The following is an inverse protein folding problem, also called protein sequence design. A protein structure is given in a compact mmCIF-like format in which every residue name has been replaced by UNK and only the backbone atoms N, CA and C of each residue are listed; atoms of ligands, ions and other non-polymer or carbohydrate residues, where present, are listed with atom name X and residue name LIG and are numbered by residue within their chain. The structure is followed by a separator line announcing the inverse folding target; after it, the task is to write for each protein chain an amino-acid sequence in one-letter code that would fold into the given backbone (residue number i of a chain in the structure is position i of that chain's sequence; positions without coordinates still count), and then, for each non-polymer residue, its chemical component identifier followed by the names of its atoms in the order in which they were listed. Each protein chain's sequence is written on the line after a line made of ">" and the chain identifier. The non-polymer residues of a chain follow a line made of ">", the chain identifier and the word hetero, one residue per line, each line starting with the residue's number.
data_IF_462980362211
#
_entry.id   IF_462980362211
#
_cell.length_a   1.000
_cell.length_b   1.000
_cell.length_c   1.000
_cell.angle_alpha   90.00
_cell.angle_beta   90.00
_cell.angle_gamma   90.00
#
_symmetry.space_group_name_H-M   'P 1'
#
loop_
_entity.id
_entity.type
_entity.pdbx_description
1 polymer ?
#
# COMPACT_ATOMS: atom_id res chain seq x y z
N UNK A 1 -3.51 9.56 -4.20
CA UNK A 1 -3.27 10.89 -5.16
C UNK A 1 -2.73 9.91 -6.19
N UNK A 2 -1.51 10.13 -6.85
CA UNK A 2 -1.14 9.81 -7.74
C UNK A 2 0.52 10.26 -7.80
N UNK A 3 1.02 9.62 -7.75
CA UNK A 3 2.75 9.89 -7.28
C UNK A 3 3.36 9.49 -8.33
N UNK A 4 4.37 10.11 -8.94
CA UNK A 4 5.15 10.12 -10.57
C UNK A 4 5.91 8.44 -10.39
N UNK A 5 5.53 8.01 -9.20
CA UNK A 5 6.00 6.28 -9.55
C UNK A 5 5.00 5.69 -10.21
N UNK A 6 3.74 6.27 -10.14
CA UNK A 6 3.01 5.36 -10.75
C UNK A 6 2.99 5.56 -12.56
N UNK A 7 3.19 6.83 -13.41
CA UNK A 7 4.07 7.09 -14.41
C UNK A 7 4.72 6.33 -14.92
N UNK A 8 6.01 6.25 -13.78
CA UNK A 8 7.33 5.17 -13.95
C UNK A 8 6.89 3.87 -14.06
N UNK A 9 5.85 3.02 -13.24
CA UNK A 9 5.55 1.80 -13.65
C UNK A 9 4.72 1.86 -14.77
N UNK A 10 4.11 2.76 -15.69
CA UNK A 10 2.97 2.70 -16.49
C UNK A 10 4.07 2.88 -17.97
N UNK A 11 5.28 3.55 -17.45
CA UNK A 11 6.16 3.62 -18.40
C UNK A 11 7.15 2.41 -18.57
N UNK A 12 7.33 1.59 -17.76
CA UNK A 12 8.77 0.47 -17.41
C UNK A 12 9.49 1.35 -17.18
N UNK A 13 10.06 2.33 -16.85
CA UNK A 13 11.05 3.03 -16.70
C UNK A 13 12.58 2.53 -16.10
N UNK A 14 11.62 1.32 -14.73
CA UNK A 14 12.55 1.01 -13.89
C UNK A 14 13.03 -0.24 -14.91
N UNK A 15 14.17 -0.85 -14.17
CA UNK A 15 15.19 -1.88 -14.45
C UNK A 15 14.25 -3.33 -14.32
N UNK A 16 13.55 -2.98 -13.23
CA UNK A 16 12.41 -4.04 -11.84
C UNK A 16 11.56 -3.62 -12.84
N UNK A 17 10.33 -4.51 -13.46
CA UNK A 17 9.49 -3.90 -14.12
C UNK A 17 7.88 -4.56 -13.52
N UNK A 18 6.93 -3.71 -13.61
CA UNK A 18 5.79 -4.42 -12.80
C UNK A 18 5.45 -5.37 -14.44
N UNK A 19 4.77 -6.45 -13.26
CA UNK A 19 4.17 -7.81 -13.99
C UNK A 19 2.87 -7.01 -14.94
N UNK A 20 2.54 -7.47 -16.08
CA UNK A 20 1.32 -6.58 -16.36
C UNK A 20 0.26 -8.06 -16.97
N UNK A 21 -1.31 -7.39 -16.89
CA UNK A 21 -1.32 -6.20 -16.60
C UNK A 21 -1.38 -6.02 -14.99
N UNK A 22 -1.25 -4.98 -14.55
CA UNK A 22 -1.17 -4.49 -13.06
C UNK A 22 -2.15 -3.10 -13.08
N UNK A 23 -3.01 -2.83 -11.73
CA UNK A 23 -3.81 -1.02 -11.14
C UNK A 23 -2.79 -0.48 -10.81
N UNK A 24 -2.21 0.38 -11.19
CA UNK A 24 -1.34 1.27 -10.38
C UNK A 24 -2.39 2.00 -9.14
N UNK A 25 -1.44 2.46 -8.20
CA UNK A 25 -2.05 3.99 -6.86
C UNK A 25 -1.43 3.34 -6.10
N UNK A 26 -0.78 4.06 -5.11
CA UNK A 26 -0.13 3.66 -4.00
C UNK A 26 -0.21 4.27 -3.02
N UNK A 27 -1.00 5.18 -3.21
CA UNK A 27 -1.83 6.41 -2.10
C UNK A 27 -3.08 6.52 -2.12
N UNK A 28 -3.70 4.86 -2.00
CA UNK A 28 -5.07 4.64 -2.17
C UNK A 28 -5.47 4.65 -0.93
N UNK A 29 -6.58 5.77 -0.23
CA UNK A 29 -6.98 6.20 0.82
C UNK A 29 -8.31 5.16 1.01
N UNK A 30 -9.18 4.71 2.38
CA UNK A 30 -11.17 4.51 2.30
C UNK A 30 -11.07 4.18 3.57
N UNK A 31 -12.27 3.30 3.87
CA UNK A 31 -12.48 2.24 5.08
C UNK A 31 -12.29 1.48 4.45
N UNK A 32 -11.98 -0.01 5.76
CA UNK A 32 -11.66 -0.92 5.43
C UNK A 32 -13.35 -1.36 5.38
N UNK A 33 -13.68 -2.31 4.31
CA UNK A 33 -15.32 -2.49 3.67
C UNK A 33 -15.46 -4.08 3.89
N UNK A 34 -13.61 -5.29 4.39
CA UNK A 34 -14.15 -6.51 5.02
C UNK A 34 -13.15 -7.15 5.08
N UNK A 35 -13.18 -7.79 6.33
CA UNK A 35 -12.09 -7.91 6.70
C UNK A 35 -11.49 -9.81 6.54
N UNK A 36 -10.14 -10.43 6.52
CA UNK A 36 -10.39 -11.60 6.02
C UNK A 36 -10.36 -12.46 7.55
N UNK A 37 -10.41 -13.97 7.52
CA UNK A 37 -10.48 -14.31 8.59
C UNK A 37 -9.01 -14.44 9.91
N UNK A 38 -8.84 -14.33 10.71
CA UNK A 38 -7.83 -13.96 11.71
C UNK A 38 -7.01 -12.82 11.73
N UNK A 39 -7.97 -11.20 11.22
CA UNK A 39 -7.36 -10.01 11.09
C UNK A 39 -7.43 -9.27 12.56
N UNK A 40 -6.74 -8.94 12.70
CA UNK A 40 -7.21 -8.18 14.52
C UNK A 40 -6.85 -6.67 14.44
N UNK A 41 -5.10 -6.36 13.80
CA UNK A 41 -4.96 -4.90 13.48
C UNK A 41 -6.15 -3.88 13.48
N UNK A 42 -7.28 -3.90 12.14
CA UNK A 42 -8.04 -3.41 11.84
C UNK A 42 -9.25 -4.05 11.84
N UNK A 43 -10.66 -3.34 11.53
CA UNK A 43 -12.06 -4.00 11.11
C UNK A 43 -12.56 -3.14 10.39
N UNK A 44 -13.83 -3.64 10.17
CA UNK A 44 -14.76 -3.02 8.78
C UNK A 44 -14.92 -1.47 9.48
N UNK A 45 -14.71 -0.71 8.33
CA UNK A 45 -15.31 0.52 8.74
C UNK A 45 -14.11 1.36 9.16
N UNK A 46 -13.19 1.17 9.76
CA UNK A 46 -11.41 2.16 10.31
C UNK A 46 -11.18 2.22 8.98
N UNK A 47 -10.72 3.72 8.83
CA UNK A 47 -9.92 4.63 8.04
C UNK A 47 -8.69 3.80 7.70
N UNK A 48 -8.00 3.85 6.65
CA UNK A 48 -6.69 3.41 6.35
C UNK A 48 -6.52 3.48 5.02
N UNK A 49 -4.94 3.81 5.17
CA UNK A 49 -4.43 4.21 3.45
C UNK A 49 -3.34 3.10 3.38
N UNK A 50 -3.27 2.77 2.14
CA UNK A 50 -2.37 1.11 1.58
C UNK A 50 -1.06 2.43 0.66
N UNK A 51 0.13 2.15 1.93
CA UNK A 51 1.38 2.99 1.02
C UNK A 51 2.41 1.88 0.04
N UNK A 52 3.54 2.28 -0.38
CA UNK A 52 4.12 1.81 -1.68
C UNK A 52 4.33 0.69 -1.27
N UNK A 53 4.86 0.13 0.55
CA UNK A 53 4.99 -0.88 1.29
C UNK A 53 3.81 -1.67 1.67
N UNK A 54 3.37 -2.49 0.68
CA UNK A 54 2.12 -3.24 0.78
C UNK A 54 2.10 -4.38 2.14
N UNK A 55 3.70 -4.83 2.33
CA UNK A 55 3.84 -6.50 2.66
C UNK A 55 5.28 -6.52 2.76
N UNK A 56 5.86 -6.45 4.10
CA UNK A 56 6.88 -7.10 4.48
C UNK A 56 7.14 -8.76 4.96
N UNK A 57 8.58 -9.28 5.01
CA UNK A 57 8.22 -10.70 5.92
C UNK A 57 8.42 -10.87 7.12
N UNK A 58 8.57 -9.33 7.58
CA UNK A 58 8.26 -9.47 9.19
C UNK A 58 9.52 -10.08 10.05
N UNK A 59 10.61 -10.88 9.81
CA UNK A 59 11.46 -12.09 9.91
C UNK A 59 12.72 -11.71 9.53
N UNK A 60 13.27 -10.89 8.32
CA UNK A 60 14.53 -11.01 8.24
C UNK A 60 15.35 -9.78 8.97
N UNK A 61 16.28 -9.92 8.85
CA UNK A 61 17.21 -9.16 9.30
C UNK A 61 16.72 -7.75 9.38
N UNK A 62 16.42 -6.80 7.96
CA UNK A 62 15.97 -5.53 8.47
C UNK A 62 14.63 -5.18 9.04
N UNK A 63 13.61 -6.29 8.31
CA UNK A 63 12.47 -6.31 9.63
C UNK A 63 12.11 -6.53 10.76
N UNK A 64 13.28 -7.45 11.32
CA UNK A 64 13.15 -7.22 12.60
C UNK A 64 14.37 -6.06 13.86
N UNK A 65 14.61 -5.14 12.40
CA UNK A 65 15.58 -3.99 12.83
C UNK A 65 14.74 -2.37 12.67
N UNK A 66 13.64 -3.03 12.18
CA UNK A 66 13.15 -1.83 12.29
C UNK A 66 13.28 -1.42 10.51
N UNK A 67 13.37 -1.54 9.95
CA UNK A 67 14.09 -1.31 8.30
C UNK A 67 13.04 -2.16 7.44
N UNK A 68 12.09 -2.42 8.08
CA UNK A 68 10.79 -3.45 6.97
C UNK A 68 11.30 -2.76 5.59
N UNK A 69 11.82 -1.57 5.40
CA UNK A 69 12.00 -0.76 3.99
C UNK A 69 12.56 -1.46 2.80
N UNK A 70 13.73 -1.88 3.85
CA UNK A 70 14.60 -2.58 2.83
C UNK A 70 14.14 -4.22 2.95
N UNK A 71 13.52 -4.72 3.39
CA UNK A 71 13.18 -6.14 3.23
C UNK A 71 12.99 -6.26 1.79
N UNK A 72 13.55 -7.66 0.95
CA UNK A 72 14.05 -8.09 -0.09
C UNK A 72 12.71 -9.22 -0.56
N UNK A 73 11.69 -9.39 0.82
CA UNK A 73 10.48 -9.90 0.12
C UNK A 73 9.20 -9.63 0.13
N UNK A 74 10.04 -7.68 0.40
CA UNK A 74 8.25 -6.70 -0.37
C UNK A 74 7.63 -7.03 -0.92
N UNK A 75 5.86 -6.78 -0.96
CA UNK A 75 5.63 -6.62 -2.29
C UNK A 75 5.73 -4.93 -2.19
N UNK A 76 4.67 -4.09 -3.19
CA UNK A 76 4.59 -3.09 -3.29
C UNK A 76 3.38 -2.82 -4.57
N UNK A 77 2.83 -1.89 -3.72
CA UNK A 77 1.18 -1.41 -4.03
C UNK A 77 1.09 -0.94 -5.37
N UNK A 78 -0.04 -1.04 -5.89
CA UNK A 78 0.44 -0.07 -7.36
C UNK A 78 1.97 -0.78 -8.28
N UNK A 79 2.85 -1.60 -8.13
CA UNK A 79 3.63 -2.13 -8.77
C UNK A 79 3.39 -3.47 -9.13
N UNK A 80 4.50 -4.37 -7.67
CA UNK A 80 4.01 -5.80 -7.58
C UNK A 80 2.64 -6.92 -7.55
N UNK A 81 1.89 -5.65 -6.47
CA UNK A 81 0.61 -6.08 -6.43
C UNK A 81 -0.44 -5.15 -7.17
N UNK A 82 -1.87 -5.09 -7.47
CA UNK A 82 -3.01 -4.16 -7.68
C UNK A 82 -3.54 -3.21 -6.70
N UNK A 83 -3.17 -1.82 -7.25
CA UNK A 83 -3.09 -0.59 -6.00
C UNK A 83 -4.34 0.08 -6.44
N UNK A 84 -4.80 1.07 -6.18
CA UNK A 84 -5.56 1.73 -5.61
C UNK A 84 -6.52 3.01 -6.64
N UNK A 85 -5.80 2.73 -7.95
CA UNK A 85 -6.39 3.18 -9.11
C UNK A 85 -7.87 2.51 -9.17
N UNK A 86 -8.75 2.15 -8.39
CA UNK A 86 -9.57 1.46 -8.22
C UNK A 86 -10.96 1.62 -7.22
N UNK A 87 -12.15 0.93 -7.12
CA UNK A 87 -12.88 1.27 -6.17
C UNK A 87 -12.25 0.46 -4.77
N UNK A 88 -12.06 -0.84 -5.16
CA UNK A 88 -11.63 -1.66 -3.79
C UNK A 88 -10.18 -2.45 -4.08
N UNK A 89 -9.54 -2.54 -3.60
CA UNK A 89 -7.97 -3.12 -3.17
C UNK A 89 -7.82 -4.02 -1.67
N UNK A 90 -7.24 -5.07 -2.42
CA UNK A 90 -6.85 -5.72 -1.02
C UNK A 90 -5.52 -5.09 -0.23
N UNK A 91 -5.81 -5.07 0.83
CA UNK A 91 -4.12 -4.98 1.47
C UNK A 91 -4.22 -5.77 2.90
N UNK A 92 -2.53 -6.07 3.21
CA UNK A 92 -1.94 -6.50 4.12
C UNK A 92 -2.17 -5.68 5.32
N UNK A 93 -3.40 -6.36 6.40
CA UNK A 93 -3.80 -5.09 7.55
C UNK A 93 -2.65 -4.65 8.46
N UNK A 94 -1.40 -5.58 8.27
CA UNK A 94 -0.29 -5.38 9.43
C UNK A 94 0.67 -3.87 8.68
N UNK A 95 -0.08 -3.69 7.49
CA UNK A 95 1.22 -2.64 6.68
C UNK A 95 0.55 -1.31 6.63
N UNK A 96 -1.26 -1.18 6.60
CA UNK A 96 -1.31 -0.13 5.99
C UNK A 96 -1.65 0.82 7.21
N UNK A 97 -1.67 1.74 6.82
CA UNK A 97 -1.56 3.25 7.71
C UNK A 97 -2.70 3.65 8.18
N UNK A 98 -2.89 3.71 9.72
CA UNK A 98 -4.09 3.74 10.37
C UNK A 98 -4.00 5.41 10.05
N UNK A 99 -5.58 5.94 9.75
CA UNK A 99 -5.52 7.30 9.60
C UNK A 99 -6.22 8.31 10.86
N UNK A 100 -5.84 9.32 10.32
CA UNK A 100 -6.21 10.13 11.76
C UNK A 100 -7.95 10.33 11.09
N UNK A 101 -9.30 10.44 12.18
CA UNK A 101 -10.58 10.81 11.88
C UNK A 101 -11.22 12.18 11.52
N UNK A 102 -10.00 12.73 11.56
CA UNK A 102 -10.35 14.91 11.83
C UNK A 102 -9.44 15.30 10.81
N UNK A 103 -8.73 14.76 9.59
CA UNK A 103 -8.46 14.69 8.13
C UNK A 103 -8.93 14.19 7.04
N UNK A 104 -9.48 15.12 6.11
CA UNK A 104 -9.85 14.99 5.14
C UNK A 104 -9.59 13.37 3.89
N UNK A 105 -10.20 13.04 3.35
CA UNK A 105 -9.48 11.74 2.20
C UNK A 105 -8.35 12.03 1.26
N UNK A 106 -9.09 13.12 0.51
CA UNK A 106 -8.20 13.58 -0.34
C UNK A 106 -7.32 14.71 -0.17
N UNK A 107 -6.95 14.97 1.42
CA UNK A 107 -5.82 15.74 1.98
C UNK A 107 -4.58 14.70 2.45
N UNK A 108 -5.07 13.49 3.04
CA UNK A 108 -4.08 12.82 3.38
C UNK A 108 -4.12 11.66 2.40
N UNK A 109 -4.53 11.62 1.43
CA UNK A 109 -3.58 10.64 0.72
C UNK A 109 -2.72 10.43 -0.13
N UNK A 110 -1.92 12.21 -0.03
CA UNK A 110 -0.78 11.76 -0.85
C UNK A 110 0.68 11.92 0.18
N UNK A 111 0.11 11.61 1.82
CA UNK A 111 0.84 11.67 2.82
C UNK A 111 1.34 9.98 2.85
N UNK A 112 0.51 9.23 2.43
CA UNK A 112 1.27 7.81 2.39
C UNK A 112 2.33 7.21 1.02
N UNK A 113 2.60 8.29 0.74
CA UNK A 113 3.77 7.83 -0.28
C UNK A 113 5.16 9.30 0.02
N UNK A 114 4.62 10.27 0.03
CA UNK A 114 5.41 11.66 -0.19
C UNK A 114 5.89 12.24 0.98
#
# INVERSE_FOLDING_TARGET
>A
GVCHTDLHAAEGDWPVRPPLPFIPGHEGVGYVAAVGSGVTRVKEGDRVGIPWLYTACGCCEHCLTGWETLCESQQNTGYSVNGGYAEYVLADPNYVGILPKNVEFAEIAPILCA
#
